data_IF_059497006716
#
_entry.id   IF_059497006716
#
_cell.length_a   1.000
_cell.length_b   1.000
_cell.length_c   1.000
_cell.angle_alpha   90.00
_cell.angle_beta   90.00
_cell.angle_gamma   90.00
#
_symmetry.space_group_name_H-M   'P 1'
#
loop_
_entity.id
_entity.type
_entity.pdbx_description
1 polymer ?
#
# COMPACT_ATOMS: atom_id res chain seq x y z
N UNK A 1 -3.13 -10.76 1.30
CA UNK A 1 -3.48 -9.53 1.30
C UNK A 1 -1.66 -8.89 1.59
N UNK A 2 -1.62 -7.77 1.11
CA UNK A 2 -0.31 -6.67 0.70
C UNK A 2 -1.11 -6.37 1.97
N UNK A 3 -0.46 -6.46 3.44
CA UNK A 3 -0.89 -5.91 4.43
C UNK A 3 0.36 -5.38 5.70
N UNK A 4 1.58 -5.80 4.76
CA UNK A 4 2.94 -5.38 5.83
C UNK A 4 3.53 -4.78 4.75
N UNK A 5 3.46 -3.58 4.18
CA UNK A 5 4.40 -3.29 3.22
C UNK A 5 5.35 -2.00 3.92
N UNK A 6 6.72 -1.97 3.49
CA UNK A 6 6.97 -1.12 3.33
C UNK A 6 6.60 0.26 2.18
N UNK A 7 5.85 1.57 2.86
CA UNK A 7 5.82 2.48 1.92
C UNK A 7 6.83 3.55 1.60
N UNK A 8 6.85 3.96 0.45
CA UNK A 8 8.04 5.31 0.15
C UNK A 8 7.42 6.49 1.20
N UNK A 9 8.57 7.18 1.65
CA UNK A 9 8.06 8.58 1.85
C UNK A 9 7.03 9.54 0.52
N UNK A 10 7.28 9.47 -0.50
CA UNK A 10 6.98 9.54 -1.89
C UNK A 10 5.47 9.21 -1.72
N UNK A 11 5.09 7.67 -1.63
CA UNK A 11 3.92 7.16 -1.32
C UNK A 11 2.85 7.67 -0.09
N UNK A 12 3.79 7.76 1.21
CA UNK A 12 2.87 8.21 2.10
C UNK A 12 2.44 10.19 2.15
N UNK A 13 3.55 10.71 1.07
CA UNK A 13 2.96 12.07 1.28
C UNK A 13 1.58 12.00 -0.04
N UNK A 14 1.99 11.44 -1.00
CA UNK A 14 0.32 11.11 -1.99
C UNK A 14 -0.79 10.85 -1.14
N UNK A 15 -0.37 10.21 -0.36
CA UNK A 15 -1.56 9.35 -0.04
C UNK A 15 -2.39 10.80 1.41
N UNK A 16 -0.82 10.96 1.87
CA UNK A 16 -1.73 12.39 2.81
C UNK A 16 -1.90 13.46 2.39
N UNK A 17 -1.94 13.79 0.94
CA UNK A 17 -2.22 14.59 0.53
C UNK A 17 -3.97 14.68 -0.18
N UNK A 18 -4.08 12.94 -0.28
CA UNK A 18 -4.96 12.97 -0.78
C UNK A 18 -6.10 12.99 0.08
N UNK A 19 -5.92 12.75 1.18
CA UNK A 19 -7.17 12.80 2.44
C UNK A 19 -7.12 14.48 2.40
N UNK A 20 -6.21 14.88 2.44
CA UNK A 20 -6.17 16.72 2.78
C UNK A 20 -6.76 16.78 1.34
N UNK A 21 -6.64 17.02 0.76
CA UNK A 21 -7.78 17.42 -0.71
C UNK A 21 -9.43 16.64 -0.74
N UNK A 22 -9.34 15.79 0.21
CA UNK A 22 -10.70 15.46 0.45
C UNK A 22 -11.66 15.89 1.18
N UNK A 23 -10.72 16.11 2.28
CA UNK A 23 -11.35 17.08 3.64
C UNK A 23 -11.32 18.75 3.01
N UNK A 24 -10.53 19.24 2.32
CA UNK A 24 -10.80 20.48 2.00
C UNK A 24 -12.36 20.34 1.16
N UNK A 25 -12.62 19.10 0.66
CA UNK A 25 -13.86 19.01 0.05
C UNK A 25 -14.87 18.66 0.33
N UNK A 26 -15.33 18.35 2.01
CA UNK A 26 -15.80 17.44 2.56
C UNK A 26 -16.88 18.41 2.95
N UNK A 27 -17.27 19.70 2.78
CA UNK A 27 -18.50 20.55 2.86
C UNK A 27 -19.53 20.54 1.98
N UNK A 28 -19.03 20.26 0.30
CA UNK A 28 -19.79 20.18 -0.86
C UNK A 28 -20.15 18.69 -1.61
N UNK A 29 -18.77 17.86 -1.04
CA UNK A 29 -19.24 16.15 -1.72
C UNK A 29 -18.96 15.35 -0.63
N UNK A 30 -19.02 13.97 -1.18
CA UNK A 30 -18.60 13.35 0.32
C UNK A 30 -17.15 12.76 0.50
N UNK A 31 -16.42 12.14 1.29
CA UNK A 31 -15.13 12.18 1.83
C UNK A 31 -14.32 10.95 0.61
N UNK A 32 -14.50 11.39 -0.59
CA UNK A 32 -14.02 10.70 -1.73
C UNK A 32 -12.25 10.60 -1.87
N UNK A 33 -11.69 10.04 -1.18
CA UNK A 33 -10.19 10.33 -0.95
C UNK A 33 -9.88 9.60 -2.20
N UNK A 34 -10.45 8.35 -2.74
CA UNK A 34 -9.90 7.50 -3.95
C UNK A 34 -10.31 8.58 -4.93
N UNK A 35 -10.61 9.26 -5.00
CA UNK A 35 -10.38 10.30 -6.31
C UNK A 35 -8.99 10.87 -6.90
N UNK A 36 -8.44 11.48 -5.56
CA UNK A 36 -6.95 12.19 -5.66
C UNK A 36 -6.05 10.90 -6.07
N UNK A 37 -6.24 9.72 -5.61
CA UNK A 37 -5.18 8.39 -6.20
C UNK A 37 -5.44 8.16 -7.56
N UNK A 38 -6.82 8.59 -8.27
CA UNK A 38 -7.14 8.02 -9.78
C UNK A 38 -5.95 8.12 -10.70
N UNK A 39 -5.61 9.51 -10.35
CA UNK A 39 -4.32 9.72 -11.27
C UNK A 39 -3.05 9.30 -11.09
N UNK A 40 -2.72 8.78 -9.81
CA UNK A 40 -1.18 7.52 -9.65
C UNK A 40 -1.66 6.43 -10.19
N UNK A 41 -2.84 5.71 -10.34
CA UNK A 41 -3.20 4.61 -9.74
C UNK A 41 -3.94 4.21 -11.46
N UNK A 42 -4.59 5.04 -12.23
CA UNK A 42 -4.82 4.76 -13.14
C UNK A 42 -3.53 4.14 -14.38
N UNK A 43 -4.26 2.77 -15.08
CA UNK A 43 -3.36 2.68 -16.41
C UNK A 43 -3.90 2.39 -17.71
N UNK A 44 -3.73 3.50 -18.41
CA UNK A 44 -4.15 3.38 -19.79
C UNK A 44 -3.88 2.23 -20.49
N UNK A 45 -5.58 1.92 -21.15
CA UNK A 45 -5.54 0.96 -22.19
C UNK A 45 -4.21 0.70 -23.57
N UNK A 46 -3.89 1.40 -23.58
CA UNK A 46 -2.27 1.45 -24.42
C UNK A 46 -1.51 0.73 -24.05
N UNK A 47 -1.00 0.34 -22.65
CA UNK A 47 -0.52 -0.74 -22.36
C UNK A 47 -0.66 -2.06 -22.46
N UNK A 48 -1.68 -2.71 -22.58
CA UNK A 48 -2.33 -3.90 -22.80
C UNK A 48 -2.17 -3.68 -24.70
N UNK A 49 -2.26 -2.78 -25.26
CA UNK A 49 -1.52 -2.71 -26.61
C UNK A 49 -0.31 -3.74 -26.93
N UNK A 50 0.64 -2.49 -25.91
CA UNK A 50 2.14 -2.47 -26.19
C UNK A 50 3.08 -3.83 -25.46
N UNK A 51 2.21 -4.53 -24.47
CA UNK A 51 1.90 -6.05 -24.32
C UNK A 51 2.12 -7.23 -25.72
N UNK A 52 1.40 -6.65 -27.06
CA UNK A 52 0.73 -7.48 -27.74
C UNK A 52 1.72 -7.10 -29.04
N UNK A 53 2.12 -6.04 -29.06
CA UNK A 53 3.04 -5.32 -30.10
C UNK A 53 4.43 -5.98 -30.12
N UNK A 54 5.10 -6.16 -31.29
CA UNK A 54 6.73 -6.53 -31.26
C UNK A 54 7.37 -5.30 -30.80
N UNK A 55 7.39 -4.62 -29.90
CA UNK A 55 8.27 -3.52 -28.91
C UNK A 55 9.31 -4.16 -28.75
N UNK A 56 10.76 -4.13 -28.34
CA UNK A 56 11.76 -4.53 -27.78
C UNK A 56 11.29 -4.48 -26.23
N UNK A 57 10.70 -5.62 -26.48
CA UNK A 57 9.69 -6.24 -24.37
C UNK A 57 10.72 -5.64 -23.56
N UNK A 58 11.88 -5.67 -23.54
CA UNK A 58 12.70 -5.26 -21.98
C UNK A 58 12.28 -3.59 -21.85
N UNK A 59 12.30 -2.73 -22.64
CA UNK A 59 12.06 -1.43 -22.24
C UNK A 59 10.32 -1.11 -21.73
N UNK A 60 9.99 -1.44 -22.73
CA UNK A 60 8.55 -1.03 -22.11
C UNK A 60 7.84 -1.83 -21.36
N UNK A 61 8.23 -2.99 -21.08
CA UNK A 61 8.30 -3.72 -19.78
C UNK A 61 9.17 -2.84 -18.28
N UNK A 62 10.59 -2.59 -18.78
CA UNK A 62 10.85 -1.53 -17.39
C UNK A 62 10.27 -0.62 -16.21
N UNK A 63 9.74 0.42 -17.45
CA UNK A 63 9.03 1.50 -17.14
C UNK A 63 7.53 1.12 -16.52
N UNK A 64 7.17 0.09 -17.50
CA UNK A 64 5.76 -0.25 -17.50
C UNK A 64 5.35 -0.79 -15.76
N UNK A 65 6.45 -1.98 -15.34
CA UNK A 65 6.46 -2.67 -14.58
C UNK A 65 6.60 -1.48 -12.91
N UNK A 66 7.60 -1.40 -13.12
CA UNK A 66 7.98 0.46 -12.42
C UNK A 66 6.75 1.15 -11.49
N UNK A 67 6.28 1.78 -12.68
CA UNK A 67 4.96 2.58 -12.56
C UNK A 67 3.33 1.62 -11.86
N UNK A 68 3.36 0.34 -12.22
CA UNK A 68 2.41 -0.32 -11.94
C UNK A 68 2.77 -1.02 -10.18
N UNK A 69 3.83 -1.49 -10.07
CA UNK A 69 4.37 -1.34 -8.47
C UNK A 69 4.25 -0.07 -7.92
N UNK A 70 4.38 0.98 -7.96
CA UNK A 70 3.57 1.92 -7.31
C UNK A 70 2.50 2.33 -7.55
N UNK A 71 1.59 1.76 -8.24
CA UNK A 71 0.44 1.95 -7.86
C UNK A 71 0.15 0.89 -7.39
N UNK A 72 0.22 -0.55 -7.34
CA UNK A 72 0.33 -0.82 -6.41
C UNK A 72 0.38 -1.38 -4.88
N UNK A 73 1.98 -0.70 -4.60
CA UNK A 73 1.99 0.02 -3.34
C UNK A 73 1.18 1.14 -2.82
N UNK A 74 0.53 2.15 -3.72
CA UNK A 74 -0.52 3.04 -3.39
C UNK A 74 -2.01 2.49 -3.02
N UNK A 75 -2.55 1.66 -3.38
CA UNK A 75 -3.49 0.80 -3.60
C UNK A 75 -3.62 -0.27 -2.46
N UNK A 76 -2.69 -1.06 -2.22
CA UNK A 76 -2.29 -1.88 -1.18
C UNK A 76 -2.37 -0.45 0.39
N UNK A 77 -1.62 0.43 0.41
CA UNK A 77 -1.60 1.20 1.08
C UNK A 77 -2.68 1.80 1.79
N UNK A 78 -3.24 2.25 0.88
CA UNK A 78 -5.29 2.49 0.87
C UNK A 78 -5.73 1.74 1.53
N UNK A 79 -5.54 0.66 0.92
CA UNK A 79 -6.66 -0.39 1.75
C UNK A 79 -6.58 -0.91 3.43
N UNK A 80 -5.21 -0.27 3.02
CA UNK A 80 -4.50 -0.68 4.96
C UNK A 80 -4.85 0.50 5.74
N UNK A 81 -5.22 1.46 5.40
CA UNK A 81 -4.80 2.74 6.12
C UNK A 81 -6.72 2.94 6.16
N UNK A 82 -7.50 2.61 5.26
CA UNK A 82 -8.68 2.55 5.14
C UNK A 82 -9.31 1.38 6.28
N UNK A 83 -8.58 -0.13 6.24
CA UNK A 83 -8.99 -0.86 7.62
C UNK A 83 -8.39 -0.25 8.73
N UNK A 84 -7.37 0.13 8.84
CA UNK A 84 -7.36 0.63 10.16
C UNK A 84 -8.09 1.69 10.97
N UNK A 85 -8.55 3.04 9.89
CA UNK A 85 -9.72 3.57 10.28
C UNK A 85 -10.63 3.19 10.75
N UNK A 86 -11.36 2.39 9.92
CA UNK A 86 -12.67 1.77 10.15
C UNK A 86 -12.52 0.95 11.59
N UNK A 87 -11.85 0.01 11.29
CA UNK A 87 -11.35 -0.77 13.09
C UNK A 87 -11.75 0.76 14.12
N UNK A 88 -10.67 1.25 14.07
CA UNK A 88 -10.48 2.65 15.14
C UNK A 88 -11.36 3.01 15.42
N UNK A 89 -12.43 3.85 14.05
CA UNK A 89 -14.05 4.39 14.14
C UNK A 89 -14.80 3.74 15.11
N UNK A 90 -15.16 2.09 14.64
CA UNK A 90 -15.43 1.11 15.51
C UNK A 90 -15.00 0.97 16.89
N UNK A 91 -13.91 0.91 16.89
CA UNK A 91 -13.43 0.65 18.66
C UNK A 91 -14.08 1.94 19.59
N UNK A 92 -14.00 3.22 18.28
CA UNK A 92 -14.31 4.13 19.74
C UNK A 92 -16.31 4.35 19.51
N UNK A 93 -16.50 4.69 18.41
CA UNK A 93 -18.34 4.71 18.39
C UNK A 93 -18.70 3.74 18.63
N UNK A 94 -18.48 2.79 18.61
CA UNK A 94 -19.19 1.45 18.03
C UNK A 94 -20.25 1.13 17.31
N UNK A 95 -21.57 0.90 17.52
CA UNK A 95 -22.75 0.51 16.51
C UNK A 95 -23.09 1.98 16.64
N UNK A 96 -22.80 2.81 15.97
CA UNK A 96 -23.95 4.03 15.61
C UNK A 96 -23.84 3.75 14.23
N UNK A 97 -25.14 4.79 13.56
CA UNK A 97 -25.64 5.13 12.13
C UNK A 97 -24.48 6.19 11.34
N UNK A 98 -24.03 6.93 12.10
CA UNK A 98 -23.01 7.67 11.52
C UNK A 98 -21.59 6.75 10.96
N UNK A 99 -21.06 5.92 12.09
CA UNK A 99 -20.09 5.19 11.83
C UNK A 99 -20.25 4.33 10.75
N UNK A 100 -21.45 4.06 10.79
CA UNK A 100 -21.84 3.07 9.53
C UNK A 100 -21.99 3.63 7.91
N UNK A 101 -22.28 4.23 8.10
CA UNK A 101 -22.16 5.28 6.62
C UNK A 101 -20.74 5.50 6.24
N UNK A 102 -20.03 5.69 7.69
CA UNK A 102 -18.05 6.57 7.21
C UNK A 102 -18.22 5.12 6.91
N UNK A 103 -18.00 4.02 7.38
CA UNK A 103 -17.49 2.38 6.90
C UNK A 103 -18.28 1.98 5.68
N UNK A 104 -19.54 2.19 5.24
CA UNK A 104 -19.87 1.75 4.21
C UNK A 104 -19.52 3.03 2.83
N UNK A 105 -19.24 3.80 2.93
CA UNK A 105 -18.31 5.22 2.04
C UNK A 105 -17.08 4.59 2.12
N UNK A 106 -16.50 3.86 2.64
CA UNK A 106 -15.11 3.77 2.90
C UNK A 106 -14.61 2.14 2.39
N UNK A 107 -15.67 1.23 2.42
CA UNK A 107 -15.50 0.03 1.68
C UNK A 107 -15.86 0.36 0.16
N UNK A 108 -16.90 1.19 -0.70
CA UNK A 108 -17.13 1.24 -1.76
C UNK A 108 -15.62 1.76 -2.97
N UNK A 109 -15.03 2.93 -1.67
CA UNK A 109 -13.97 3.16 -2.27
C UNK A 109 -12.70 2.52 -2.09
N UNK A 110 -12.59 1.28 -1.14
CA UNK A 110 -11.96 0.19 -0.99
C UNK A 110 -12.15 -1.05 -2.09
N UNK A 111 -13.28 -0.69 -2.80
CA UNK A 111 -13.69 -2.05 -3.72
C UNK A 111 -13.09 -1.34 -5.55
N UNK A 112 -12.99 0.04 -5.48
CA UNK A 112 -12.34 0.41 -6.72
C UNK A 112 -11.24 0.03 -6.89
N UNK A 113 -10.30 0.35 -5.67
CA UNK A 113 -8.24 -0.13 -5.26
C UNK A 113 -8.43 -1.50 -5.36
N UNK A 114 -9.06 -2.81 -5.23
CA UNK A 114 -9.33 -3.89 -4.89
C UNK A 114 -9.80 -4.13 -7.12
N UNK A 115 -10.59 -3.61 -7.16
CA UNK A 115 -10.73 -4.36 -8.74
C UNK A 115 -9.40 -3.56 -9.90
N UNK A 116 -8.64 -2.41 -9.65
CA UNK A 116 -7.48 -2.55 -9.74
C UNK A 116 -6.19 -3.13 -9.95
N UNK A 117 -6.23 -3.56 -8.30
CA UNK A 117 -5.40 -5.10 -8.04
C UNK A 117 -5.48 -5.88 -8.65
N UNK A 118 -7.07 -6.12 -9.07
CA UNK A 118 -7.56 -7.90 -9.95
C UNK A 118 -6.90 -7.81 -10.78
N UNK A 119 -6.99 -6.33 -11.70
CA UNK A 119 -6.59 -6.01 -13.27
C UNK A 119 -5.64 -6.25 -13.31
N UNK A 120 -4.50 -5.88 -12.72
CA UNK A 120 -3.40 -5.98 -12.32
C UNK A 120 -2.61 -7.56 -12.14
N UNK A 121 -3.23 -8.49 -11.75
CA UNK A 121 -3.25 -9.34 -11.07
C UNK A 121 -3.63 -10.38 -12.47
N UNK A 122 -4.67 -9.98 -13.63
CA UNK A 122 -4.68 -10.38 -14.71
C UNK A 122 -4.01 -10.42 -15.67
N UNK A 123 -3.53 -8.99 -15.66
CA UNK A 123 -2.94 -8.77 -16.82
C UNK A 123 -1.51 -8.49 -16.93
N UNK A 124 -0.87 -8.25 -15.67
CA UNK A 124 0.76 -8.23 -15.35
C UNK A 124 1.21 -9.15 -14.01
N UNK A 125 0.79 -10.38 -14.11
CA UNK A 125 0.67 -11.27 -12.73
C UNK A 125 2.59 -11.39 -12.27
N UNK A 126 3.17 -10.90 -13.05
CA UNK A 126 4.52 -10.97 -13.03
C UNK A 126 4.92 -9.75 -11.87
N UNK A 127 4.44 -8.38 -12.26
CA UNK A 127 4.15 -6.79 -11.41
C UNK A 127 3.65 -7.69 -10.15
N UNK A 128 2.17 -7.93 -9.74
CA UNK A 128 1.99 -8.58 -8.81
C UNK A 128 3.14 -9.26 -7.89
N UNK A 129 3.57 -10.15 -8.76
CA UNK A 129 4.78 -11.23 -7.82
C UNK A 129 5.74 -11.13 -7.09
N UNK A 130 6.43 -9.76 -7.76
CA UNK A 130 7.85 -8.67 -7.03
C UNK A 130 7.21 -8.18 -6.13
N UNK A 131 5.99 -7.49 -6.06
CA UNK A 131 5.23 -6.51 -5.10
C UNK A 131 5.00 -7.39 -3.85
N UNK A 132 4.27 -8.66 -4.25
CA UNK A 132 4.07 -9.37 -3.01
C UNK A 132 5.46 -10.23 -2.20
N UNK A 133 6.48 -10.28 -3.33
CA UNK A 133 7.77 -11.00 -2.54
C UNK A 133 8.02 -9.81 -1.95
N UNK A 134 8.25 -8.84 -2.33
CA UNK A 134 9.07 -7.47 -1.87
C UNK A 134 8.44 -7.15 -0.55
N UNK A 135 6.76 -7.38 -0.10
CA UNK A 135 6.11 -7.23 0.85
C UNK A 135 6.43 -7.94 1.76
N UNK A 136 6.09 -9.48 1.37
CA UNK A 136 6.59 -10.35 2.29
C UNK A 136 8.12 -10.05 2.77
N UNK A 137 9.10 -10.02 1.93
CA UNK A 137 10.44 -9.95 2.56
C UNK A 137 10.35 -8.94 3.67
N UNK A 138 9.90 -7.57 3.82
CA UNK A 138 9.91 -6.47 4.39
C UNK A 138 9.11 -7.13 5.91
N UNK A 139 7.94 -7.68 5.86
CA UNK A 139 7.59 -8.46 6.87
C UNK A 139 7.74 -8.69 7.61
N UNK A 140 8.81 -9.93 7.15
CA UNK A 140 9.67 -11.08 7.57
C UNK A 140 11.07 -10.14 8.15
N UNK A 141 11.59 -9.48 7.42
CA UNK A 141 12.87 -8.71 8.21
C UNK A 141 11.93 -7.42 9.06
N UNK A 142 10.80 -6.98 9.04
CA UNK A 142 10.72 -6.39 10.31
C UNK A 142 10.32 -7.40 11.58
N UNK A 143 9.30 -8.22 11.67
CA UNK A 143 9.28 -9.29 12.33
C UNK A 143 10.71 -9.52 12.87
N UNK A 144 11.69 -10.19 12.39
CA UNK A 144 13.47 -10.25 12.91
C UNK A 144 14.00 -9.35 13.68
N UNK A 145 13.83 -8.05 13.06
CA UNK A 145 13.63 -6.68 14.09
C UNK A 145 13.13 -6.31 15.01
N UNK A 146 11.92 -6.63 15.14
CA UNK A 146 11.17 -6.73 16.59
C UNK A 146 11.46 -7.46 17.05
N UNK A 147 12.04 -8.85 17.02
CA UNK A 147 12.31 -9.74 17.79
C UNK A 147 13.43 -9.39 18.34
N UNK A 148 14.42 -9.18 18.00
CA UNK A 148 16.05 -9.11 17.94
C UNK A 148 15.62 -7.82 19.11
N UNK A 149 14.99 -6.78 18.86
CA UNK A 149 14.64 -5.73 19.74
C UNK A 149 14.25 -6.38 21.40
N UNK A 150 13.34 -7.20 21.05
CA UNK A 150 12.76 -7.44 22.45
C UNK A 150 13.77 -8.64 23.05
N UNK A 151 14.18 -9.28 22.44
CA UNK A 151 15.56 -9.71 22.76
C UNK A 151 16.68 -9.07 24.07
N UNK A 152 16.73 -7.94 23.19
CA UNK A 152 17.44 -6.96 23.94
C UNK A 152 16.87 -6.49 25.34
N UNK A 153 15.74 -6.13 25.37
CA UNK A 153 14.95 -5.69 26.05
C UNK A 153 14.12 -6.12 27.42
N UNK A 154 14.60 -7.87 27.01
CA UNK A 154 14.25 -8.77 28.07
C UNK A 154 15.96 -9.36 28.67
N UNK A 155 17.06 -8.11 28.26
CA UNK A 155 18.55 -8.97 28.37
C UNK A 155 18.76 -9.97 28.57
N UNK A 156 18.09 -10.76 27.27
CA UNK A 156 18.74 -11.99 26.50
C UNK A 156 20.05 -11.47 25.66
N UNK A 157 20.15 -10.60 24.92
CA UNK A 157 21.19 -9.98 23.62
C UNK A 157 21.62 -8.68 24.69
N UNK A 158 23.10 -8.54 24.83
CA UNK A 158 23.82 -7.88 24.49
C UNK A 158 23.53 -6.54 23.90
N UNK A 159 23.39 -5.28 23.79
CA UNK A 159 22.92 -3.65 23.22
C UNK A 159 24.21 -3.62 22.06
N UNK A 160 25.14 -4.20 22.41
CA UNK A 160 26.63 -4.01 21.44
C UNK A 160 25.76 -5.19 19.89
N UNK A 161 25.39 -6.46 20.29
CA UNK A 161 24.87 -6.83 19.56
C UNK A 161 23.62 -7.25 18.86
N UNK A 162 23.04 -6.31 19.66
CA UNK A 162 21.69 -5.75 19.15
C UNK A 162 22.02 -5.22 18.13
N UNK A 163 22.97 -3.74 18.30
CA UNK A 163 23.49 -3.35 17.42
C UNK A 163 23.92 -3.60 16.05
N UNK A 164 24.84 -4.55 16.15
CA UNK A 164 25.55 -5.39 15.33
C UNK A 164 24.61 -5.85 13.73
N UNK A 165 23.74 -6.51 14.69
CA UNK A 165 22.52 -7.46 14.05
C UNK A 165 21.58 -6.30 13.34
N UNK A 166 21.16 -5.30 13.98
CA UNK A 166 20.29 -4.22 13.16
C UNK A 166 21.09 -3.44 11.90
N UNK A 167 22.23 -3.67 12.43
CA UNK A 167 23.04 -2.72 11.00
C UNK A 167 23.27 -3.99 9.91
N UNK A 168 23.31 -5.16 9.82
CA UNK A 168 23.50 -6.06 8.88
C UNK A 168 22.05 -6.18 8.43
N UNK A 169 20.64 -5.86 9.05
CA UNK A 169 19.89 -5.52 8.43
C UNK A 169 19.00 -4.21 8.07
N UNK A 170 19.85 -3.57 8.38
CA UNK A 170 19.58 -1.66 7.40
C UNK A 170 20.29 -2.14 5.89
N UNK A 171 21.14 -2.65 5.72
CA UNK A 171 21.91 -3.06 4.46
C UNK A 171 21.14 -4.13 3.22
N UNK A 172 20.31 -4.66 3.40
CA UNK A 172 19.02 -5.18 2.67
C UNK A 172 17.61 -4.37 2.48
#
# INVERSE_FOLDING_TARGET
MLDEGRITQSIANILMQSVDEALDSVAHMPLCDWKGLKANVHFPNYYRLLQTCMFPQKLVTFFTVDKLESACYICAAFLRAHRIARRQLHEFIGDNEIASVAINESEVDGEEARKFLEEVRISFPQVLRVVKTRQVTYSVLKHLIDYIQNLEKVGLLEEKRCFIFMMLFRLT
#
